data_IF_088711819676
#
_entry.id   IF_088711819676
#
_cell.length_a   1.000
_cell.length_b   1.000
_cell.length_c   1.000
_cell.angle_alpha   90.00
_cell.angle_beta   90.00
_cell.angle_gamma   90.00
#
_symmetry.space_group_name_H-M   'P 1'
#
loop_
_entity.id
_entity.type
_entity.pdbx_description
1 polymer ?
#
# COMPACT_ATOMS: atom_id res chain seq x y z
N UNK A 1 0.21 -5.20 -24.73
CA UNK A 1 0.30 -4.71 -23.28
C UNK A 1 0.36 -3.34 -22.72
N UNK A 2 -0.85 -2.68 -21.79
CA UNK A 2 -0.99 -1.24 -21.42
C UNK A 2 0.34 -1.63 -20.10
N UNK A 3 1.52 -1.25 -20.08
CA UNK A 3 2.07 -0.60 -18.98
C UNK A 3 1.52 0.54 -18.47
N UNK A 4 0.34 0.75 -18.02
CA UNK A 4 -0.24 2.06 -17.49
C UNK A 4 0.72 2.50 -16.64
N UNK A 5 2.00 3.16 -16.51
CA UNK A 5 2.61 3.71 -15.58
C UNK A 5 1.74 4.98 -14.73
N UNK A 6 1.51 4.29 -13.76
CA UNK A 6 0.59 5.08 -12.83
C UNK A 6 1.48 6.41 -12.46
N UNK A 7 0.47 7.78 -12.40
CA UNK A 7 1.39 8.83 -11.26
C UNK A 7 1.15 8.35 -10.45
N UNK A 8 2.38 9.34 -9.25
CA UNK A 8 2.51 8.77 -7.91
C UNK A 8 1.03 9.26 -7.38
N UNK A 9 0.24 9.67 -7.22
CA UNK A 9 -0.98 9.92 -6.89
C UNK A 9 -2.12 8.95 -7.56
N UNK A 10 -1.96 8.39 -8.64
CA UNK A 10 -2.89 7.24 -8.83
C UNK A 10 -2.44 6.27 -8.10
N UNK A 11 -1.00 6.06 -8.07
CA UNK A 11 -0.92 4.55 -6.91
C UNK A 11 -1.10 4.97 -6.04
N UNK A 12 -0.96 5.84 -5.20
CA UNK A 12 -1.13 6.57 -3.94
C UNK A 12 -3.12 5.71 -3.91
N UNK A 13 -3.80 6.49 -4.81
CA UNK A 13 -5.54 5.87 -4.66
C UNK A 13 -5.33 4.33 -5.18
N UNK A 14 -4.59 4.02 -5.68
CA UNK A 14 -4.85 2.63 -6.17
C UNK A 14 -4.53 1.73 -4.67
N UNK A 15 -3.18 1.93 -4.04
CA UNK A 15 -2.95 1.50 -2.77
C UNK A 15 -3.97 1.79 -1.55
N UNK A 16 -4.67 3.01 -1.28
CA UNK A 16 -5.65 3.28 -0.49
C UNK A 16 -6.86 2.08 -0.89
N UNK A 17 -7.33 1.73 -2.10
CA UNK A 17 -8.38 0.59 -2.06
C UNK A 17 -7.75 -0.44 -1.99
N UNK A 18 -6.93 -0.68 -2.08
CA UNK A 18 -5.74 -2.27 -1.72
C UNK A 18 -6.28 -2.76 -0.27
N UNK A 19 -6.62 -3.90 -0.18
CA UNK A 19 -6.79 -4.59 1.30
C UNK A 19 -5.57 -5.22 1.67
N UNK A 20 -5.50 -4.43 3.04
CA UNK A 20 -3.84 -4.61 3.59
C UNK A 20 -3.97 -6.32 3.67
N UNK A 21 -5.09 -6.96 3.85
CA UNK A 21 -5.37 -8.59 3.73
C UNK A 21 -5.13 -9.20 2.71
N UNK A 22 -5.36 -8.23 1.08
CA UNK A 22 -4.66 -8.80 0.34
C UNK A 22 -2.97 -9.01 -0.06
N UNK A 23 -2.73 -7.73 0.24
CA UNK A 23 -1.16 -7.85 0.21
C UNK A 23 -0.48 -9.06 1.10
N UNK A 24 -1.35 -8.89 2.48
CA UNK A 24 -0.65 -9.88 3.30
C UNK A 24 -0.73 -11.50 2.94
N UNK A 25 -1.80 -11.92 2.00
CA UNK A 25 -1.73 -13.06 0.83
C UNK A 25 -0.66 -13.15 0.02
N UNK A 26 -0.15 -11.92 -0.50
CA UNK A 26 1.12 -11.86 -1.42
C UNK A 26 2.29 -12.45 -0.51
N UNK A 27 2.19 -11.61 0.50
CA UNK A 27 3.34 -11.80 1.71
C UNK A 27 3.85 -13.48 1.90
N UNK A 28 2.19 -14.04 2.08
CA UNK A 28 2.12 -15.82 2.66
C UNK A 28 2.38 -16.40 1.29
N UNK A 29 1.97 -15.70 -0.22
CA UNK A 29 2.42 -16.51 -1.31
C UNK A 29 3.52 -16.41 -2.23
N UNK A 30 4.32 -15.92 -1.80
CA UNK A 30 5.81 -14.94 -1.79
C UNK A 30 6.95 -16.71 -1.52
N UNK A 31 7.07 -16.87 -3.05
CA UNK A 31 8.33 -18.06 -2.96
C UNK A 31 9.94 -16.96 -2.89
N UNK A 32 10.16 -16.22 -2.90
CA UNK A 32 11.70 -15.78 -2.59
C UNK A 32 11.49 -14.72 -1.62
N UNK A 33 12.63 -14.78 -1.03
CA UNK A 33 12.68 -13.67 0.05
C UNK A 33 12.68 -12.39 -0.42
N UNK A 34 13.19 -12.02 -2.04
CA UNK A 34 12.86 -10.83 -2.29
C UNK A 34 11.49 -10.18 -2.89
N UNK A 35 10.62 -11.54 -3.69
CA UNK A 35 9.09 -11.09 -3.58
C UNK A 35 8.60 -10.91 -1.82
N UNK A 36 9.22 -11.43 -1.02
CA UNK A 36 8.98 -11.12 0.55
C UNK A 36 8.81 -10.17 0.88
N UNK A 37 10.44 -9.64 0.58
CA UNK A 37 10.76 -8.08 0.99
C UNK A 37 9.96 -7.21 0.19
N UNK A 38 9.28 -7.55 -1.33
CA UNK A 38 8.84 -6.37 -2.11
C UNK A 38 7.44 -6.02 -1.39
N UNK A 39 7.05 -6.93 -0.83
CA UNK A 39 5.05 -7.44 -0.35
C UNK A 39 5.45 -6.49 0.72
N UNK A 40 6.00 -7.03 1.72
CA UNK A 40 6.06 -6.09 3.07
C UNK A 40 6.55 -4.86 3.05
N UNK A 41 7.73 -4.35 2.10
CA UNK A 41 7.31 -3.12 1.69
C UNK A 41 6.46 -1.89 1.10
N UNK A 42 5.79 -3.05 0.12
CA UNK A 42 4.18 -2.30 -0.26
C UNK A 42 3.55 -2.40 0.88
N UNK A 43 3.31 -3.45 1.83
CA UNK A 43 2.63 -3.30 3.03
C UNK A 43 2.62 -2.25 4.05
N UNK A 44 3.62 -2.33 4.42
CA UNK A 44 4.35 -1.12 4.88
C UNK A 44 3.74 0.78 4.47
N UNK A 45 3.80 0.49 3.42
CA UNK A 45 4.12 1.89 3.05
C UNK A 45 2.00 1.79 2.81
N UNK A 46 1.15 0.93 2.57
CA UNK A 46 0.13 1.16 2.43
C UNK A 46 -0.74 1.57 3.74
N UNK A 47 -0.10 0.47 4.49
CA UNK A 47 -0.27 1.05 6.28
C UNK A 47 0.12 2.64 6.61
N UNK A 48 1.26 2.84 6.38
CA UNK A 48 1.60 4.65 6.62
C UNK A 48 0.62 5.46 6.22
N UNK A 49 0.10 5.54 4.55
CA UNK A 49 -0.80 6.21 3.90
C UNK A 49 -2.09 6.17 4.63
N UNK A 50 -2.26 5.18 4.94
CA UNK A 50 -3.79 5.20 5.88
C UNK A 50 -3.53 5.89 7.09
N UNK A 51 -2.52 5.58 7.76
CA UNK A 51 -2.33 6.25 9.59
C UNK A 51 -1.93 7.55 9.24
N UNK A 52 -1.63 8.15 7.97
CA UNK A 52 -1.33 9.87 7.60
C UNK A 52 -2.72 10.29 7.35
N UNK A 53 -3.14 9.81 6.87
CA UNK A 53 -4.81 10.15 6.76
C UNK A 53 -5.56 10.37 8.05
N UNK A 54 -5.43 9.26 8.70
CA UNK A 54 -6.29 9.33 10.15
C UNK A 54 -5.50 10.56 11.34
N UNK A 55 -4.39 10.59 11.00
CA UNK A 55 -3.47 12.08 12.34
C UNK A 55 -3.96 13.22 11.38
N UNK A 56 -4.03 12.97 9.98
CA UNK A 56 -4.68 14.58 9.32
C UNK A 56 -5.60 14.70 9.62
N UNK A 57 -6.42 14.06 9.87
CA UNK A 57 -8.05 14.36 9.96
C UNK A 57 -8.38 14.19 11.16
N UNK A 58 -7.51 14.16 12.38
CA UNK A 58 -7.70 14.36 13.72
C UNK A 58 -7.19 15.97 14.01
N UNK A 59 -5.69 16.19 13.14
CA UNK A 59 -5.56 17.84 13.25
C UNK A 59 -6.53 19.01 12.54
N UNK A 60 -7.44 18.68 11.85
CA UNK A 60 -8.08 19.03 11.54
C UNK A 60 -9.73 19.58 12.17
N UNK A 61 -9.74 18.59 13.10
CA UNK A 61 -11.09 18.43 14.13
C UNK A 61 -10.78 19.27 15.43
N UNK A 62 -9.20 19.60 15.57
CA UNK A 62 -8.78 20.31 16.75
C UNK A 62 -9.31 21.97 16.10
#
# INVERSE_FOLDING_TARGET
MNNKLYTADEAVKVLERTSLTDIDSKVREAKTDEDKERWNALYNFALQQRQRKIINSKEFIR
#
